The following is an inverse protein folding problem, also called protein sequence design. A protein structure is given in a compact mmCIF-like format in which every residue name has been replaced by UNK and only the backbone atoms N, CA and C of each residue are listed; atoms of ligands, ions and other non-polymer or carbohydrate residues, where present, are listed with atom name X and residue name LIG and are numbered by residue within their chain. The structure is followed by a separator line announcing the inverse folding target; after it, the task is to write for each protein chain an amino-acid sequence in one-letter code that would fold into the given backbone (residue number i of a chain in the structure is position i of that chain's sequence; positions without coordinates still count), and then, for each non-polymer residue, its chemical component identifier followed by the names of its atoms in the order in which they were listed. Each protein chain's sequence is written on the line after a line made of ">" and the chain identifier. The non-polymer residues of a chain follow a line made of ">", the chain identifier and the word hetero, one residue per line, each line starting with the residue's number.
data_IF_190436112358
#
_entry.id   IF_190436112358
#
_cell.length_a   1.000
_cell.length_b   1.000
_cell.length_c   1.000
_cell.angle_alpha   90.00
_cell.angle_beta   90.00
_cell.angle_gamma   90.00
#
_symmetry.space_group_name_H-M   'P 1'
#
loop_
_entity.id
_entity.type
_entity.pdbx_description
1 polymer ?
#
# COMPACT_ATOMS: atom_id res chain seq x y z
N UNK A 1 29.55 26.10 1.50
CA UNK A 1 29.50 25.49 2.90
C UNK A 1 29.13 24.44 2.96
N UNK A 2 29.82 22.98 3.74
CA UNK A 2 29.53 21.94 3.79
C UNK A 2 28.55 21.82 5.09
N UNK A 3 27.07 21.30 4.88
CA UNK A 3 26.62 21.47 5.85
C UNK A 3 27.44 20.34 7.15
N UNK A 4 26.79 20.41 7.85
CA UNK A 4 26.92 19.43 9.37
C UNK A 4 26.47 18.57 9.24
N UNK A 5 27.00 16.88 9.18
CA UNK A 5 26.42 15.85 9.04
C UNK A 5 25.47 16.13 9.85
N UNK A 6 24.09 15.63 10.24
CA UNK A 6 23.24 15.64 10.76
C UNK A 6 23.54 14.26 12.03
N UNK A 7 23.34 14.88 13.49
CA UNK A 7 23.73 14.25 14.41
C UNK A 7 22.64 12.97 14.43
N UNK A 8 23.28 11.91 14.41
CA UNK A 8 22.38 10.75 14.61
C UNK A 8 21.70 10.77 15.77
N UNK A 9 20.61 10.02 16.10
CA UNK A 9 20.01 9.69 17.77
C UNK A 9 20.98 8.59 18.06
N UNK A 10 20.85 8.84 19.36
CA UNK A 10 21.34 8.58 19.98
C UNK A 10 20.43 7.60 20.52
N UNK A 11 21.04 5.88 21.73
CA UNK A 11 19.79 5.17 21.75
C UNK A 11 18.46 5.51 22.70
N UNK A 12 18.87 6.58 23.30
CA UNK A 12 17.61 6.86 24.34
C UNK A 12 16.41 7.99 23.38
N UNK A 13 17.44 8.35 22.26
CA UNK A 13 16.32 9.51 21.36
C UNK A 13 15.75 8.42 20.16
N UNK A 14 16.33 7.40 20.36
CA UNK A 14 16.01 6.09 18.80
C UNK A 14 14.43 5.74 19.94
N UNK A 15 14.71 5.57 21.42
CA UNK A 15 13.90 4.92 22.08
C UNK A 15 12.19 5.74 22.63
N UNK A 16 12.30 6.69 22.79
CA UNK A 16 11.87 7.71 22.56
C UNK A 16 11.11 7.63 20.91
N UNK A 17 11.54 7.73 20.08
CA UNK A 17 10.98 8.04 18.45
C UNK A 17 10.24 6.72 18.63
N UNK A 18 10.71 5.63 18.68
CA UNK A 18 9.99 4.38 18.33
C UNK A 18 8.99 4.27 19.23
N UNK A 19 8.78 4.61 20.36
CA UNK A 19 7.75 4.26 21.79
C UNK A 19 6.68 5.48 21.18
N UNK A 20 6.94 6.86 20.66
CA UNK A 20 5.99 7.45 19.91
C UNK A 20 5.58 7.68 18.85
N UNK A 21 6.17 6.57 17.85
CA UNK A 21 5.56 5.76 16.37
C UNK A 21 4.97 4.85 16.91
N UNK A 22 4.96 3.67 18.11
CA UNK A 22 4.40 2.45 18.63
C UNK A 22 3.21 2.80 19.10
N UNK A 23 2.85 4.07 19.43
CA UNK A 23 1.84 4.80 20.54
C UNK A 23 1.05 4.79 19.59
N UNK A 24 1.30 6.13 18.25
CA UNK A 24 0.88 6.51 16.92
C UNK A 24 0.17 5.42 16.34
N UNK A 25 0.61 4.34 15.97
CA UNK A 25 0.33 2.97 15.25
C UNK A 25 -0.83 2.74 15.93
N UNK A 26 -0.35 2.52 17.42
CA UNK A 26 -2.04 1.93 18.02
C UNK A 26 -3.14 2.54 18.62
N UNK A 27 -2.97 3.84 18.23
CA UNK A 27 -4.37 4.74 17.68
C UNK A 27 -4.65 4.66 16.57
N UNK A 28 -4.07 4.46 15.70
CA UNK A 28 -4.58 4.53 14.26
C UNK A 28 -5.27 3.10 14.07
N UNK A 29 -4.54 1.91 14.80
CA UNK A 29 -5.46 0.41 14.64
C UNK A 29 -6.77 0.99 15.13
N UNK A 30 -7.14 1.81 16.48
CA UNK A 30 -7.94 1.58 16.74
C UNK A 30 -9.28 1.84 16.40
N UNK A 31 -8.85 3.16 15.27
CA UNK A 31 -9.97 3.82 14.36
C UNK A 31 -10.49 2.66 13.45
N UNK A 32 -11.43 1.99 13.47
CA UNK A 32 -12.31 1.19 11.89
C UNK A 32 -12.29 1.87 10.56
N UNK A 33 -11.63 1.63 10.07
CA UNK A 33 -11.12 2.05 8.19
C UNK A 33 -11.51 1.34 7.49
N UNK A 34 -12.23 0.37 8.10
CA UNK A 34 -12.48 -1.02 6.95
C UNK A 34 -13.14 -0.56 5.17
N UNK A 35 -12.91 -0.76 4.49
CA UNK A 35 -13.53 -0.54 3.22
C UNK A 35 -14.00 -1.58 2.21
N UNK A 36 -15.10 -1.65 1.60
CA UNK A 36 -16.35 -0.71 2.59
C UNK A 36 -16.86 -0.91 3.78
N UNK A 37 -17.37 0.12 4.26
CA UNK A 37 -18.06 1.48 3.75
C UNK A 37 -16.74 2.43 3.68
N UNK A 38 -15.97 2.00 4.33
CA UNK A 38 -14.30 3.13 4.73
C UNK A 38 -15.11 4.52 5.46
N UNK A 39 -14.21 4.81 6.73
CA UNK A 39 -14.13 6.16 7.46
C UNK A 39 -13.02 6.69 7.56
N UNK A 40 -12.44 6.97 6.31
CA UNK A 40 -10.49 7.67 6.32
C UNK A 40 -10.68 9.35 7.69
N UNK A 41 -12.20 9.68 7.38
CA UNK A 41 -11.93 11.46 8.14
C UNK A 41 -11.56 10.99 9.37
N UNK A 42 -12.03 10.16 10.25
CA UNK A 42 -11.98 9.33 11.67
C UNK A 42 -10.20 9.20 12.05
N UNK A 43 -9.28 8.61 10.99
CA UNK A 43 -7.91 8.77 11.06
C UNK A 43 -7.24 9.62 10.62
N UNK A 44 -7.62 10.31 9.51
CA UNK A 44 -7.03 11.90 9.02
C UNK A 44 -7.48 13.00 9.93
N UNK A 45 -8.44 13.06 10.54
CA UNK A 45 -8.75 14.11 12.04
C UNK A 45 -7.76 13.67 12.73
N UNK A 46 -7.41 12.08 13.43
CA UNK A 46 -6.44 11.81 14.47
C UNK A 46 -4.72 12.57 13.97
N UNK A 47 -4.61 12.39 12.82
CA UNK A 47 -3.69 12.31 12.00
C UNK A 47 -3.21 13.98 12.20
N UNK A 48 -4.04 14.90 11.90
CA UNK A 48 -3.83 16.28 11.60
C UNK A 48 -3.71 16.63 13.00
N UNK A 49 -4.75 16.49 14.23
CA UNK A 49 -4.62 16.90 15.68
C UNK A 49 -2.97 16.10 15.80
N UNK A 50 -2.01 14.81 15.26
CA UNK A 50 -0.50 14.11 15.65
C UNK A 50 -0.07 15.22 15.27
N UNK A 51 -0.39 16.18 14.21
CA UNK A 51 0.67 16.81 13.56
C UNK A 51 0.99 18.54 13.87
N UNK A 52 -0.23 17.92 14.02
CA UNK A 52 -0.42 19.55 14.60
C UNK A 52 0.21 20.12 16.09
N UNK A 53 0.07 18.53 16.73
CA UNK A 53 1.40 19.20 18.23
C UNK A 53 2.97 19.32 17.51
N UNK A 54 3.43 19.69 16.77
CA UNK A 54 4.63 20.03 16.20
C UNK A 54 4.49 20.98 15.22
N UNK A 55 3.00 22.08 14.93
CA UNK A 55 3.25 23.01 14.36
C UNK A 55 3.12 22.56 12.56
N UNK A 56 2.51 21.21 12.22
CA UNK A 56 2.58 20.95 10.98
C UNK A 56 1.24 21.31 10.29
N UNK A 57 0.91 21.97 9.53
CA UNK A 57 -0.25 22.06 9.06
C UNK A 57 -1.10 20.86 7.93
N UNK A 58 -1.67 20.65 8.38
CA UNK A 58 -2.75 19.50 7.24
C UNK A 58 -3.89 20.14 6.50
N UNK A 59 -4.31 19.97 5.82
CA UNK A 59 -5.55 19.60 4.60
C UNK A 59 -6.08 18.66 4.73
N UNK A 60 -7.62 18.96 5.18
CA UNK A 60 -8.00 17.39 4.85
C UNK A 60 -9.13 17.80 3.79
N UNK A 61 -9.24 16.49 2.92
CA UNK A 61 -10.26 16.97 0.93
C UNK A 61 -10.70 15.82 1.47
N UNK A 62 -11.92 16.33 1.82
CA UNK A 62 -12.76 15.24 1.45
C UNK A 62 -13.45 14.82 0.33
N UNK A 63 -13.14 13.51 -0.28
CA UNK A 63 -13.65 13.49 -1.89
C UNK A 63 -15.53 12.80 -1.41
N UNK A 64 -16.00 12.26 -0.62
CA UNK A 64 -17.48 11.93 -0.24
C UNK A 64 -17.60 11.96 1.15
N UNK A 65 -18.59 11.76 1.72
CA UNK A 65 -18.94 11.76 3.39
C UNK A 65 -17.99 10.47 4.07
N UNK A 66 -17.72 10.99 5.10
CA UNK A 66 -16.37 10.40 5.72
C UNK A 66 -15.34 9.89 5.07
N UNK A 67 -14.95 10.17 3.60
CA UNK A 67 -13.92 9.72 2.87
C UNK A 67 -13.03 10.81 2.63
N UNK A 68 -11.98 11.02 3.61
CA UNK A 68 -11.02 11.82 3.63
C UNK A 68 -9.86 11.81 3.19
N UNK A 69 -8.89 12.39 2.99
CA UNK A 69 -7.57 12.38 2.33
C UNK A 69 -6.94 13.31 3.44
N UNK A 70 -5.63 13.34 3.97
CA UNK A 70 -4.97 14.39 4.80
C UNK A 70 -3.89 14.47 3.73
N UNK A 71 -3.50 15.71 3.55
CA UNK A 71 -2.45 16.06 3.02
C UNK A 71 -1.58 17.31 3.66
N UNK A 72 -0.03 17.33 4.40
CA UNK A 72 0.46 17.73 4.95
C UNK A 72 2.07 18.22 4.31
N UNK A 73 2.16 19.42 4.03
CA UNK A 73 3.65 20.02 3.36
C UNK A 73 4.83 20.36 4.17
N UNK A 74 6.02 19.84 4.48
CA UNK A 74 7.34 20.72 4.77
C UNK A 74 7.68 21.59 3.69
N UNK A 75 7.84 22.60 3.93
CA UNK A 75 8.45 23.82 2.38
C UNK A 75 10.02 23.68 2.61
N UNK A 76 10.78 23.55 1.93
CA UNK A 76 12.64 23.86 1.70
C UNK A 76 12.24 25.13 1.46
N UNK A 77 11.63 25.65 0.02
CA UNK A 77 11.67 27.17 -0.03
C UNK A 77 12.66 26.64 -1.38
N UNK A 78 12.88 25.60 -1.49
CA UNK A 78 13.82 25.24 -2.75
C UNK A 78 12.78 25.03 -3.77
N UNK A 79 13.34 25.38 -5.41
CA UNK A 79 12.39 24.67 -6.60
C UNK A 79 12.63 23.56 -6.96
N UNK A 80 13.42 22.63 -6.33
CA UNK A 80 13.04 20.98 -6.89
C UNK A 80 12.09 20.07 -6.49
N UNK A 81 11.93 19.55 -7.20
CA UNK A 81 10.93 18.97 -7.28
C UNK A 81 10.73 17.85 -5.67
N UNK A 82 9.40 18.07 -5.31
CA UNK A 82 9.47 17.53 -3.92
C UNK A 82 9.75 16.27 -3.73
N UNK A 83 9.63 15.38 -2.40
CA UNK A 83 9.20 13.90 -2.49
C UNK A 83 8.03 14.33 -1.51
N UNK A 84 7.08 13.07 -1.92
CA UNK A 84 5.70 12.32 -1.66
C UNK A 84 5.71 11.09 -0.60
N UNK A 85 5.37 11.10 0.34
CA UNK A 85 5.44 10.26 0.93
C UNK A 85 3.51 9.85 1.12
N UNK A 86 3.33 8.51 0.41
CA UNK A 86 2.21 8.46 -0.12
C UNK A 86 1.95 6.97 0.80
N UNK A 87 0.38 7.04 1.49
CA UNK A 87 0.16 6.14 2.27
C UNK A 87 -1.21 5.98 2.49
N UNK A 88 -2.06 4.99 2.54
CA UNK A 88 -3.39 4.97 2.49
C UNK A 88 -3.59 5.20 3.94
N UNK A 89 -4.83 4.81 4.35
CA UNK A 89 -5.94 5.12 6.11
C UNK A 89 -6.39 4.10 5.45
N UNK A 90 -7.56 3.70 4.60
CA UNK A 90 -8.57 2.39 4.82
C UNK A 90 -7.52 0.89 4.92
N UNK A 91 -8.62 -0.01 5.49
CA UNK A 91 -8.44 -1.17 5.42
C UNK A 91 -9.02 -2.45 4.87
N UNK A 92 -8.81 -2.98 4.63
CA UNK A 92 -9.57 -4.42 4.03
C UNK A 92 -10.60 -4.78 5.66
N UNK A 93 -11.59 -5.62 5.04
CA UNK A 93 -12.63 -5.90 6.22
C UNK A 93 -11.47 -6.92 7.42
N UNK A 94 -11.82 -6.91 8.90
CA UNK A 94 -11.20 -8.02 9.74
C UNK A 94 -11.65 -9.05 9.38
N UNK A 95 -12.79 -9.77 8.76
CA UNK A 95 -13.05 -10.94 8.64
C UNK A 95 -14.09 -11.85 9.85
N UNK A 96 -13.86 -12.91 9.65
CA UNK A 96 -14.31 -13.68 11.14
C UNK A 96 -13.14 -12.86 12.13
N UNK A 97 -13.96 -12.44 13.16
CA UNK A 97 -13.25 -11.07 14.49
C UNK A 97 -13.02 -12.48 15.63
N UNK A 98 -13.52 -13.82 15.48
CA UNK A 98 -12.88 -15.09 16.31
C UNK A 98 -12.04 -15.71 15.75
N UNK A 99 -11.49 -15.55 14.56
CA UNK A 99 -10.24 -15.90 14.15
C UNK A 99 -9.18 -15.47 14.58
N UNK A 100 -8.88 -14.55 15.40
CA UNK A 100 -7.89 -13.38 15.90
C UNK A 100 -7.59 -13.97 17.06
N UNK A 101 -5.92 -13.42 17.30
CA UNK A 101 -5.43 -13.73 18.44
C UNK A 101 -5.81 -12.68 19.68
N UNK A 102 -5.92 -11.25 18.76
CA UNK A 102 -6.38 -9.95 19.45
C UNK A 102 -6.66 -9.47 18.40
N UNK A 103 -8.13 -8.22 19.10
CA UNK A 103 -9.42 -7.90 18.71
C UNK A 103 -8.34 -7.03 17.51
N UNK A 104 -9.35 -6.97 16.23
CA UNK A 104 -8.25 -6.58 14.92
C UNK A 104 -8.39 -5.59 14.92
N UNK A 105 -9.00 -4.35 15.96
CA UNK A 105 -9.18 -3.01 15.98
C UNK A 105 -8.55 -2.39 17.58
N UNK A 106 -7.91 -3.42 18.07
CA UNK A 106 -7.37 -3.23 19.45
C UNK A 106 -6.09 -2.31 19.34
N UNK A 107 -5.50 -2.26 18.57
CA UNK A 107 -3.85 -1.80 18.52
C UNK A 107 -3.44 -2.18 19.85
N UNK A 108 -3.23 -3.64 19.90
CA UNK A 108 -2.71 -4.31 21.45
C UNK A 108 -0.85 -4.53 20.81
N UNK A 109 0.23 -3.97 21.81
CA UNK A 109 1.21 -4.69 21.89
C UNK A 109 1.07 -5.91 22.38
N UNK A 110 1.48 -6.99 22.61
CA UNK A 110 1.93 -8.15 23.13
C UNK A 110 2.94 -8.65 22.53
N UNK A 111 4.34 -8.57 23.40
CA UNK A 111 5.81 -9.50 23.31
C UNK A 111 6.31 -9.37 22.38
N UNK A 112 6.09 -7.36 21.79
CA UNK A 112 7.17 -6.38 21.09
C UNK A 112 6.32 -6.60 20.09
N UNK A 113 5.10 -7.40 19.47
CA UNK A 113 4.08 -7.29 18.37
C UNK A 113 3.04 -6.63 18.23
N UNK A 114 3.00 -5.55 16.77
CA UNK A 114 1.34 -4.92 17.61
C UNK A 114 0.69 -5.38 16.59
N UNK A 115 -0.26 -5.87 17.16
CA UNK A 115 -1.35 -6.66 16.52
C UNK A 115 -2.49 -5.48 16.25
N UNK A 116 -2.95 -5.72 14.52
CA UNK A 116 -4.17 -5.00 14.48
C UNK A 116 -4.50 -5.03 13.10
N UNK A 117 -5.60 -4.63 12.68
CA UNK A 117 -6.11 -4.66 10.88
C UNK A 117 -5.67 -3.47 10.44
N UNK A 118 -4.64 -3.71 9.22
CA UNK A 118 -3.67 -2.27 9.17
C UNK A 118 -2.33 -1.93 9.75
N UNK A 119 -1.82 -2.95 10.65
CA UNK A 119 -0.77 -3.37 10.91
C UNK A 119 0.23 -3.37 10.32
N UNK A 120 0.42 -3.85 9.55
CA UNK A 120 1.17 -4.01 7.78
C UNK A 120 0.79 -3.19 6.61
N UNK A 121 -0.24 -3.34 6.34
CA UNK A 121 -0.78 -2.86 5.33
C UNK A 121 -1.60 -1.98 5.66
N UNK A 122 -1.94 -0.34 5.75
CA UNK A 122 -0.14 0.10 5.78
C UNK A 122 -0.46 1.37 6.61
N UNK A 123 -0.75 1.02 7.94
CA UNK A 123 -1.12 1.96 9.14
C UNK A 123 0.50 2.20 9.51
N UNK A 124 1.51 1.11 9.73
CA UNK A 124 2.73 1.08 10.05
C UNK A 124 3.54 2.11 9.38
N UNK A 125 2.94 2.23 7.86
CA UNK A 125 4.13 3.43 6.93
C UNK A 125 3.16 4.75 7.08
N UNK A 126 1.87 4.86 7.37
CA UNK A 126 1.06 5.97 7.79
C UNK A 126 2.18 6.74 9.20
N UNK A 127 1.70 5.86 10.08
CA UNK A 127 2.73 5.88 11.74
C UNK A 127 4.21 6.41 11.26
N UNK A 128 4.57 5.82 10.72
CA UNK A 128 6.37 6.02 9.99
C UNK A 128 6.52 7.61 9.44
N UNK A 129 6.02 7.72 8.58
CA UNK A 129 5.67 9.15 7.73
C UNK A 129 5.06 10.60 8.51
N UNK A 130 4.48 9.81 8.97
CA UNK A 130 4.08 11.02 10.22
C UNK A 130 4.82 11.46 10.83
N UNK A 131 5.79 10.64 11.60
CA UNK A 131 6.53 10.85 12.35
C UNK A 131 8.05 11.39 11.76
N UNK A 132 7.95 10.95 10.62
CA UNK A 132 9.53 11.84 9.57
C UNK A 132 9.30 13.01 9.89
N UNK A 133 7.84 13.46 9.44
CA UNK A 133 8.20 15.02 9.10
C UNK A 133 8.05 15.58 10.55
N UNK A 134 7.47 14.91 11.73
CA UNK A 134 7.07 15.33 13.47
C UNK A 134 9.10 15.72 13.46
N UNK A 135 9.62 14.41 13.06
CA UNK A 135 10.72 14.74 13.49
C UNK A 135 11.91 15.81 12.02
N UNK A 136 11.55 15.85 10.86
CA UNK A 136 11.79 16.95 10.35
C UNK A 136 11.67 18.30 10.79
N UNK A 137 10.90 18.51 11.35
CA UNK A 137 9.88 19.70 11.77
C UNK A 137 10.96 20.20 13.38
N UNK A 138 11.08 19.15 13.83
CA UNK A 138 11.25 19.37 15.53
C UNK A 138 12.84 19.61 15.37
N UNK A 139 13.67 19.25 14.58
CA UNK A 139 15.27 19.43 13.95
C UNK A 139 15.45 20.25 13.48
N UNK A 140 13.97 21.09 12.87
CA UNK A 140 14.78 22.26 11.86
C UNK A 140 15.28 22.03 11.11
N UNK A 141 15.13 20.63 9.87
CA UNK A 141 15.92 20.31 9.19
C UNK A 141 15.75 20.92 8.06
N UNK A 142 17.38 21.36 7.71
CA UNK A 142 17.71 21.95 6.38
C UNK A 142 17.27 20.84 5.25
N UNK A 143 16.00 21.44 4.37
CA UNK A 143 15.24 20.19 2.95
C UNK A 143 15.54 20.81 1.53
N UNK A 144 16.63 20.38 1.43
CA UNK A 144 16.71 20.42 -0.54
C UNK A 144 15.64 20.29 -1.00
N UNK A 145 14.57 19.88 -0.43
CA UNK A 145 13.41 19.69 -1.56
C UNK A 145 11.77 20.02 -0.37
N UNK A 146 10.96 19.98 -0.84
CA UNK A 146 9.84 19.96 0.13
C UNK A 146 9.48 18.33 0.34
N UNK A 147 8.57 18.31 1.26
CA UNK A 147 8.38 17.03 1.23
C UNK A 147 7.00 17.03 1.90
N UNK A 148 5.88 16.08 1.14
CA UNK A 148 4.91 16.26 1.06
C UNK A 148 4.53 14.78 2.05
N UNK A 149 3.41 14.62 2.78
CA UNK A 149 2.62 13.56 3.48
C UNK A 149 1.48 12.89 2.87
N UNK A 150 0.93 12.50 2.07
CA UNK A 150 -0.50 12.27 1.72
C UNK A 150 -0.91 11.21 2.11
N UNK A 151 -1.82 10.68 3.16
CA UNK A 151 -2.63 9.62 3.58
C UNK A 151 -3.98 9.83 3.17
N UNK A 152 -4.19 8.92 2.03
CA UNK A 152 -5.36 9.03 1.57
C UNK A 152 -6.25 7.97 1.53
N UNK A 153 -7.53 7.82 1.23
CA UNK A 153 -8.46 7.20 1.41
C UNK A 153 -8.65 6.27 0.56
N UNK A 154 -9.50 4.90 0.47
CA UNK A 154 -10.23 4.40 -0.58
C UNK A 154 -9.19 3.68 -1.67
N UNK A 155 -7.78 3.06 -1.19
CA UNK A 155 -6.74 2.53 -1.58
C UNK A 155 -7.37 0.63 -2.19
N UNK A 156 -7.53 0.20 -1.34
CA UNK A 156 -8.09 -1.02 -1.21
C UNK A 156 -9.09 -0.92 -1.92
N UNK A 157 -10.08 -0.20 -2.05
CA UNK A 157 -11.24 -0.35 -3.39
C UNK A 157 -11.50 0.22 -4.33
N UNK A 158 -9.70 0.51 -4.85
CA UNK A 158 -9.68 1.19 -6.33
C UNK A 158 -9.25 2.80 -6.61
N UNK A 159 -8.53 2.91 -5.29
CA UNK A 159 -8.42 4.80 -5.69
C UNK A 159 -9.09 5.79 -5.91
N UNK A 160 -10.42 5.70 -6.41
CA UNK A 160 -11.07 6.99 -6.90
C UNK A 160 -11.66 8.10 -5.91
N UNK A 161 -11.65 7.90 -4.77
CA UNK A 161 -11.63 8.65 -3.60
C UNK A 161 -10.91 9.15 -2.87
N UNK A 162 -9.37 8.48 -3.59
CA UNK A 162 -8.25 8.62 -2.68
C UNK A 162 -7.19 9.54 -3.73
N UNK A 163 -6.07 8.41 -4.07
CA UNK A 163 -4.90 8.98 -5.08
C UNK A 163 -5.16 9.69 -6.23
N UNK A 164 -6.58 8.82 -6.77
CA UNK A 164 -7.09 9.50 -7.84
C UNK A 164 -7.71 11.04 -7.97
N UNK A 165 -8.74 11.05 -6.84
CA UNK A 165 -9.32 12.50 -6.34
C UNK A 165 -7.99 13.28 -6.05
N UNK A 166 -7.08 12.62 -5.90
CA UNK A 166 -6.12 13.82 -5.45
C UNK A 166 -5.24 14.49 -6.56
N UNK A 167 -4.86 12.94 -7.17
CA UNK A 167 -4.21 13.67 -8.83
C UNK A 167 -5.16 14.25 -9.72
N UNK A 168 -6.39 14.21 -9.79
CA UNK A 168 -7.26 14.90 -11.01
C UNK A 168 -7.93 16.12 -10.22
N UNK A 169 -7.97 15.99 -8.68
CA UNK A 169 -8.97 17.60 -8.10
C UNK A 169 -7.91 18.83 -7.62
N UNK A 170 -7.02 17.95 -6.98
CA UNK A 170 -5.60 18.97 -5.92
C UNK A 170 -4.64 18.00 -6.68
N UNK A 171 -4.04 18.18 -8.06
CA UNK A 171 -2.96 17.81 -8.20
C UNK A 171 -1.49 19.04 -8.15
N UNK A 172 -1.75 20.21 -7.68
CA UNK A 172 -1.27 20.98 -6.84
C UNK A 172 -0.04 20.52 -5.66
N UNK A 173 -1.26 19.83 -4.65
CA UNK A 173 -0.76 19.75 -3.25
C UNK A 173 -0.18 18.28 -3.55
N UNK A 174 0.50 16.97 -4.62
CA UNK A 174 0.71 15.93 -4.71
C UNK A 174 1.54 15.82 -5.58
N UNK A 175 1.61 16.69 -6.59
CA UNK A 175 2.72 17.18 -7.63
C UNK A 175 4.10 17.01 -7.06
N UNK A 176 4.81 15.49 -7.42
CA UNK A 176 6.29 15.38 -7.02
C UNK A 176 7.23 14.74 -7.64
N UNK A 177 8.62 14.97 -7.58
CA UNK A 177 9.83 13.85 -8.33
C UNK A 177 9.97 12.82 -8.24
N UNK A 178 9.69 12.51 -6.86
CA UNK A 178 9.96 10.90 -6.36
C UNK A 178 8.83 11.08 -5.43
N UNK A 179 8.02 9.55 -5.68
CA UNK A 179 7.32 8.79 -4.22
C UNK A 179 8.26 7.57 -4.02
N UNK A 180 7.33 7.97 -2.03
CA UNK A 180 7.80 6.21 -1.42
C UNK A 180 6.35 6.06 -1.07
N UNK A 181 6.13 4.70 -1.53
CA UNK A 181 5.06 4.24 -0.80
C UNK A 181 5.13 2.85 0.04
N UNK A 182 3.90 2.03 -0.54
CA UNK A 182 4.12 0.84 0.24
C UNK A 182 4.89 -0.16 -0.93
N UNK A 183 5.42 -0.92 -0.42
CA UNK A 183 5.77 -2.33 -1.30
C UNK A 183 7.28 -2.37 -1.74
N UNK A 184 8.06 -3.08 -1.03
CA UNK A 184 9.63 -2.79 -1.31
C UNK A 184 9.77 -2.73 -0.16
N UNK A 185 11.68 -2.08 -0.14
CA UNK A 185 12.66 -1.89 0.77
C UNK A 185 12.96 -3.21 1.74
N UNK A 186 11.87 -4.57 1.33
CA UNK A 186 12.63 -5.69 2.25
C UNK A 186 13.05 -6.48 1.53
N UNK A 187 14.12 -7.24 1.94
CA UNK A 187 15.12 -8.29 1.28
C UNK A 187 14.72 -9.73 0.96
N UNK A 188 14.36 -10.34 -0.01
CA UNK A 188 14.40 -11.51 -0.91
C UNK A 188 15.53 -12.20 -0.84
N UNK A 189 14.74 -13.25 -0.23
CA UNK A 189 16.45 -14.79 -0.27
C UNK A 189 15.89 -15.55 -1.48
N UNK A 190 17.00 -15.31 -2.61
CA UNK A 190 16.83 -16.38 -3.89
C UNK A 190 18.19 -17.52 -3.97
N UNK A 191 18.42 -18.28 -3.93
CA UNK A 191 19.04 -19.54 -2.84
C UNK A 191 19.80 -19.01 -2.29
N UNK A 192 21.00 -18.94 -2.63
CA UNK A 192 22.20 -18.06 -1.60
C UNK A 192 22.29 -16.85 -1.34
N UNK A 193 21.25 -16.01 -2.15
CA UNK A 193 22.02 -14.54 -2.48
C UNK A 193 20.32 -14.05 -1.43
N UNK A 194 20.46 -12.56 -0.81
CA UNK A 194 19.88 -12.11 -0.30
C UNK A 194 19.76 -10.40 -1.46
N UNK A 195 18.72 -10.32 -1.75
CA UNK A 195 17.94 -9.51 -2.65
C UNK A 195 17.37 -8.24 -2.38
N UNK A 196 17.65 -7.66 -2.30
CA UNK A 196 16.64 -6.22 -1.95
C UNK A 196 15.80 -5.42 -3.00
N UNK A 197 14.31 -5.99 -3.08
CA UNK A 197 13.24 -5.34 -3.80
C UNK A 197 12.88 -3.90 -4.13
N UNK A 198 12.88 -3.34 -5.02
CA UNK A 198 12.75 -2.20 -4.98
C UNK A 198 11.56 -1.97 -6.21
N UNK A 199 10.38 -1.68 -5.90
CA UNK A 199 9.17 -1.25 -7.10
C UNK A 199 9.54 -0.57 -8.16
N UNK A 200 9.01 -0.69 -9.26
CA UNK A 200 9.45 0.41 -10.57
C UNK A 200 8.28 0.04 -11.25
N UNK A 201 7.74 -0.69 -11.16
CA UNK A 201 6.58 -1.00 -12.02
C UNK A 201 5.24 -1.60 -11.31
N UNK A 202 3.87 -1.04 -11.26
CA UNK A 202 2.62 -1.92 -11.12
C UNK A 202 1.33 -2.01 -12.15
N UNK A 203 1.38 -3.47 -11.94
CA UNK A 203 -0.06 -3.65 -12.40
C UNK A 203 -1.24 -3.00 -12.32
N UNK A 204 -2.26 -2.83 -13.54
CA UNK A 204 -3.54 -1.81 -13.03
C UNK A 204 -4.29 -3.50 -12.44
N UNK A 205 -4.99 -2.39 -11.42
CA UNK A 205 -5.87 -3.50 -11.17
C UNK A 205 -7.37 -3.52 -12.51
N UNK A 206 -8.19 -4.83 -12.54
CA UNK A 206 -8.55 -5.44 -13.19
C UNK A 206 -10.00 -6.09 -12.74
N UNK A 207 -10.89 -5.15 -12.18
CA UNK A 207 -11.94 -5.98 -11.62
C UNK A 207 -13.33 -5.69 -12.47
N UNK A 208 -14.00 -7.45 -12.11
CA UNK A 208 -14.51 -7.93 -13.20
C UNK A 208 -15.84 -7.99 -12.58
N UNK A 209 -17.30 -7.52 -13.62
CA UNK A 209 -18.56 -8.62 -12.89
C UNK A 209 -18.96 -9.20 -13.93
N UNK A 210 -19.08 -10.60 -13.98
CA UNK A 210 -20.17 -11.35 -14.32
C UNK A 210 -21.07 -11.57 -14.09
N UNK A 211 -22.12 -11.13 -15.41
CA UNK A 211 -23.78 -10.91 -15.32
C UNK A 211 -24.28 -12.12 -15.94
N UNK A 212 -25.26 -12.61 -15.90
CA UNK A 212 -25.86 -14.01 -16.90
C UNK A 212 -27.22 -13.51 -16.76
N UNK A 213 -28.13 -13.77 -18.25
CA UNK A 213 -29.26 -14.05 -18.18
C UNK A 213 -29.97 -15.27 -18.30
N UNK A 214 -30.78 -15.98 -18.25
CA UNK A 214 -31.69 -16.98 -18.27
C UNK A 214 -33.04 -17.22 -18.07
N UNK A 215 -33.66 -17.85 -19.07
CA UNK A 215 -34.85 -18.09 -18.93
C UNK A 215 -35.21 -18.55 -17.67
N UNK A 216 -36.47 -18.67 -17.27
CA UNK A 216 -37.55 -18.97 -16.08
C UNK A 216 -37.79 -20.19 -16.27
N UNK A 217 -38.02 -21.60 -15.50
CA UNK A 217 -38.10 -22.56 -15.45
C UNK A 217 -38.26 -23.28 -14.00
N UNK A 218 -39.24 -24.38 -13.92
CA UNK A 218 -39.79 -24.96 -12.60
C UNK A 218 -38.63 -26.01 -12.10
N UNK A 219 -38.29 -25.66 -11.03
CA UNK A 219 -36.72 -26.34 -10.51
C UNK A 219 -36.90 -27.62 -10.15
N UNK A 220 -37.74 -28.56 -10.31
CA UNK A 220 -37.66 -29.85 -11.08
C UNK A 220 -37.38 -30.08 -12.31
N UNK A 221 -37.45 -29.63 -13.28
CA UNK A 221 -37.21 -29.52 -14.66
C UNK A 221 -35.59 -28.96 -14.81
N UNK A 222 -34.72 -29.49 -15.12
CA UNK A 222 -33.16 -28.95 -15.23
C UNK A 222 -33.46 -28.20 -16.52
N UNK A 223 -32.83 -26.84 -16.22
CA UNK A 223 -32.35 -26.12 -17.53
C UNK A 223 -31.29 -25.88 -17.69
N UNK A 224 -30.30 -26.51 -18.70
CA UNK A 224 -29.05 -26.01 -19.23
C UNK A 224 -28.75 -25.04 -19.82
N UNK A 225 -29.45 -24.00 -19.82
CA UNK A 225 -29.49 -22.41 -20.55
C UNK A 225 -29.96 -21.83 -19.58
N UNK A 226 -30.16 -22.19 -18.06
CA UNK A 226 -30.11 -21.41 -16.83
C UNK A 226 -29.44 -20.20 -16.25
N UNK A 227 -29.73 -19.12 -16.04
CA UNK A 227 -28.44 -18.15 -15.95
C UNK A 227 -27.55 -18.58 -14.79
N UNK A 228 -27.65 -19.27 -13.75
CA UNK A 228 -26.59 -20.03 -12.71
C UNK A 228 -25.96 -21.33 -13.91
N UNK A 229 -26.68 -22.01 -14.93
CA UNK A 229 -25.49 -23.17 -15.47
C UNK A 229 -24.90 -22.68 -16.44
N UNK A 230 -25.48 -21.02 -17.03
CA UNK A 230 -24.09 -20.26 -18.12
C UNK A 230 -23.04 -19.37 -17.37
N UNK A 231 -23.63 -18.93 -15.63
CA UNK A 231 -22.37 -18.32 -15.10
C UNK A 231 -21.63 -19.53 -14.91
N UNK A 232 -21.81 -20.65 -14.22
CA UNK A 232 -21.11 -21.26 -13.85
C UNK A 232 -20.12 -22.12 -15.17
N UNK A 233 -20.34 -22.34 -16.20
CA UNK A 233 -19.58 -22.79 -17.47
C UNK A 233 -18.83 -21.42 -17.82
N UNK A 234 -18.97 -20.20 -17.90
CA UNK A 234 -18.40 -19.09 -18.37
C UNK A 234 -17.11 -19.02 -16.75
N UNK A 235 -17.33 -19.12 -15.67
CA UNK A 235 -16.34 -19.21 -14.45
C UNK A 235 -15.78 -20.43 -14.69
N UNK A 236 -15.73 -21.64 -14.75
CA UNK A 236 -15.34 -22.95 -15.35
C UNK A 236 -14.53 -22.63 -16.13
N UNK A 237 -14.65 -22.17 -17.71
CA UNK A 237 -13.22 -21.84 -18.65
C UNK A 237 -12.88 -20.68 -18.02
N UNK A 238 -12.79 -19.68 -17.06
CA UNK A 238 -12.35 -18.17 -16.87
C UNK A 238 -10.95 -19.58 -15.54
N UNK A 239 -11.33 -19.84 -14.90
CA UNK A 239 -10.85 -21.18 -14.09
C UNK A 239 -10.27 -21.71 -14.70
N UNK A 240 -10.20 -22.25 -15.36
CA UNK A 240 -9.46 -23.23 -16.33
C UNK A 240 -8.47 -22.97 -17.60
N UNK A 241 -8.70 -21.71 -17.79
CA UNK A 241 -7.98 -20.87 -18.86
C UNK A 241 -6.56 -20.20 -18.23
N UNK A 242 -5.63 -20.39 -19.27
CA UNK A 242 -4.33 -19.36 -18.64
C UNK A 242 -4.51 -18.21 -19.22
N UNK A 243 -4.08 -17.10 -18.83
CA UNK A 243 -3.99 -15.79 -19.33
C UNK A 243 -3.06 -15.76 -19.68
N UNK A 244 -2.83 -14.85 -21.12
CA UNK A 244 -1.37 -14.36 -21.90
C UNK A 244 -0.35 -13.76 -21.20
N UNK A 245 0.46 -14.37 -21.20
CA UNK A 245 1.58 -13.88 -20.59
C UNK A 245 2.33 -12.77 -21.26
N UNK A 246 2.54 -11.65 -20.81
CA UNK A 246 3.40 -10.40 -20.92
C UNK A 246 4.55 -10.06 -20.44
N UNK A 247 5.74 -10.25 -20.93
CA UNK A 247 6.59 -9.64 -20.53
C UNK A 247 7.00 -8.47 -20.75
N UNK A 248 7.69 -7.89 -19.49
CA UNK A 248 7.62 -6.00 -19.18
C UNK A 248 9.20 -5.74 -19.14
N UNK A 249 9.55 -5.08 -19.82
CA UNK A 249 11.64 -4.85 -19.32
C UNK A 249 11.32 -5.08 -18.32
N UNK A 250 10.98 -4.80 -17.28
CA UNK A 250 10.78 -4.19 -15.64
C UNK A 250 11.04 -5.83 -15.27
N UNK A 251 9.97 -6.78 -15.45
CA UNK A 251 9.90 -8.34 -15.89
C UNK A 251 11.39 -9.10 -15.97
N UNK A 252 11.71 -8.56 -17.13
CA UNK A 252 12.49 -9.52 -17.69
C UNK A 252 14.03 -8.80 -17.08
N UNK A 253 14.35 -7.64 -16.66
CA UNK A 253 15.75 -7.20 -16.10
C UNK A 253 15.23 -8.00 -14.42
N UNK A 254 14.50 -8.08 -13.64
CA UNK A 254 14.38 -8.52 -12.61
C UNK A 254 14.55 -10.18 -13.08
N UNK A 255 14.46 -11.00 -13.85
CA UNK A 255 14.29 -12.51 -13.92
C UNK A 255 16.07 -12.86 -14.14
N UNK A 256 16.71 -12.07 -14.93
CA UNK A 256 17.51 -11.75 -15.96
C UNK A 256 18.76 -11.45 -14.56
N UNK A 257 18.41 -10.32 -13.75
CA UNK A 257 19.35 -10.56 -12.73
C UNK A 257 19.61 -11.29 -11.34
N UNK A 258 18.51 -11.66 -11.09
CA UNK A 258 17.85 -12.90 -10.27
C UNK A 258 18.84 -13.90 -10.62
N UNK A 259 18.45 -14.29 -11.75
CA UNK A 259 18.56 -15.41 -12.49
C UNK A 259 20.78 -15.48 -12.49
N UNK A 260 21.25 -14.42 -12.55
CA UNK A 260 22.75 -14.22 -12.40
C UNK A 260 23.08 -14.75 -11.43
N UNK A 261 22.26 -14.54 -10.20
CA UNK A 261 22.73 -14.79 -8.64
C UNK A 261 22.36 -16.62 -8.39
N UNK A 262 22.44 -17.05 -9.36
CA UNK A 262 22.30 -18.71 -9.16
C UNK A 262 22.82 -19.45 -9.84
N UNK A 263 23.54 -20.14 -9.17
CA UNK A 263 24.13 -21.48 -10.34
C UNK A 263 23.45 -22.06 -11.46
N UNK A 264 24.59 -22.16 -12.63
CA UNK A 264 23.99 -22.71 -14.06
C UNK A 264 23.01 -23.75 -13.98
N UNK A 265 22.25 -24.63 -13.66
CA UNK A 265 21.26 -25.35 -13.82
C UNK A 265 20.13 -24.70 -12.95
N UNK A 266 20.28 -23.80 -12.28
CA UNK A 266 18.81 -22.78 -11.50
C UNK A 266 18.75 -21.80 -12.30
N UNK A 267 19.72 -21.59 -13.26
CA UNK A 267 20.05 -19.81 -13.76
C UNK A 267 19.05 -20.04 -15.34
N UNK A 268 19.84 -21.27 -15.82
CA UNK A 268 18.85 -21.66 -17.08
C UNK A 268 17.43 -21.96 -17.05
N UNK A 269 17.04 -22.40 -15.99
CA UNK A 269 15.38 -22.68 -15.77
C UNK A 269 14.94 -21.39 -15.40
N UNK A 270 15.45 -20.59 -14.41
CA UNK A 270 14.78 -19.08 -14.37
C UNK A 270 14.56 -18.35 -15.56
N UNK A 271 15.52 -18.12 -16.55
CA UNK A 271 15.63 -17.59 -17.71
C UNK A 271 14.67 -18.15 -18.78
N UNK A 272 13.93 -19.36 -18.84
CA UNK A 272 13.11 -19.98 -18.87
C UNK A 272 11.53 -19.42 -18.95
N UNK A 273 11.46 -19.03 -17.92
CA UNK A 273 10.06 -17.99 -17.22
C UNK A 273 10.01 -16.96 -18.35
N UNK A 274 10.73 -16.69 -19.23
CA UNK A 274 10.36 -15.75 -20.53
C UNK A 274 10.24 -15.73 -21.46
N UNK A 275 10.23 -17.31 -21.64
CA UNK A 275 9.87 -17.87 -22.74
C UNK A 275 8.43 -18.67 -22.81
N UNK A 276 6.91 -18.03 -23.42
CA UNK A 276 6.50 -19.14 -23.78
C UNK A 276 6.26 -20.15 -24.77
N UNK A 277 5.95 -21.60 -25.10
CA UNK A 277 5.68 -22.46 -23.57
C UNK A 277 5.95 -23.05 -22.42
N UNK A 278 7.17 -22.60 -22.27
CA UNK A 278 7.93 -23.03 -20.77
C UNK A 278 7.66 -22.76 -19.59
N UNK A 279 7.35 -21.32 -19.74
CA UNK A 279 6.55 -20.57 -18.57
C UNK A 279 5.36 -21.09 -17.93
N UNK A 280 4.71 -21.73 -18.81
CA UNK A 280 3.29 -22.02 -18.63
C UNK A 280 3.19 -23.42 -17.72
N UNK A 281 4.66 -24.22 -18.29
CA UNK A 281 4.83 -25.44 -17.61
C UNK A 281 5.87 -25.77 -16.02
N UNK A 282 6.32 -23.88 -15.84
CA UNK A 282 6.72 -23.71 -14.10
C UNK A 282 5.94 -23.13 -13.78
N UNK A 283 5.16 -22.28 -13.86
CA UNK A 283 4.03 -21.58 -13.17
C UNK A 283 2.80 -22.68 -13.01
#
# INVERSE_FOLDING_TARGET
>A
MRGTPAQGFDERQWGEVCGEATALLQRLLRVDTSNPPGNEIAAARLLQQVLAEDDIDCELLEAAPGRSNLVARLSSGSSEPPLLLATHLDVVPAGDEGAWTHPPFGGVLDRGVIWGRGAIDMKNMVAMSAMVLKLLRRREAQLRRDVIFAAVADEEAGCELGSRFLVEQHPDKVRAGYALGEVGGYPITVGKARVMVVQTAEKGVCWLRARTRGTQGHGAMPRPDSAPARLCRALGRIASGSLPQHNTPVMEAFIHETAALQPLPTRLVLQQLLRAPLSDLIL
#
